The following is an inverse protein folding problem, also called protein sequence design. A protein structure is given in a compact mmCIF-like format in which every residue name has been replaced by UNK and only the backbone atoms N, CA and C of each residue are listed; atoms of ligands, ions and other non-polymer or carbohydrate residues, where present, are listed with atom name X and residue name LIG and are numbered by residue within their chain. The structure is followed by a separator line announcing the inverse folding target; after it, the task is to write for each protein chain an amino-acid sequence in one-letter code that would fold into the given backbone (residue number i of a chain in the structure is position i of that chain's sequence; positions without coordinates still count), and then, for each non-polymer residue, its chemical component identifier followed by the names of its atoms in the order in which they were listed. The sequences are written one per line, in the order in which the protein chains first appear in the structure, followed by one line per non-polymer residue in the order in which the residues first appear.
data_IF_066668300583
#
_entry.id   IF_066668300583
#
_cell.length_a   1.000
_cell.length_b   1.000
_cell.length_c   1.000
_cell.angle_alpha   90.00
_cell.angle_beta   90.00
_cell.angle_gamma   90.00
#
_symmetry.space_group_name_H-M   'P 1'
#
loop_
_entity.id
_entity.type
_entity.pdbx_description
1 polymer ?
#
# COMPACT_ATOMS: atom_id res chain seq x y z
N UNK A 1 -31.37 30.22 -11.23
CA UNK A 1 -29.84 30.72 -10.85
C UNK A 1 -29.86 28.99 -10.26
N UNK A 2 -29.87 28.12 -11.11
CA UNK A 2 -30.45 26.30 -10.96
C UNK A 2 -29.20 25.69 -11.40
N UNK A 3 -28.73 24.90 -11.62
CA UNK A 3 -27.90 23.55 -11.94
C UNK A 3 -26.15 23.61 -11.88
N UNK A 4 -25.49 24.20 -11.36
CA UNK A 4 -24.30 24.51 -10.78
C UNK A 4 -23.50 23.30 -10.30
N UNK A 5 -25.02 22.38 -9.38
CA UNK A 5 -24.30 20.96 -8.86
C UNK A 5 -24.22 19.49 -8.95
N UNK A 6 -25.10 19.77 -10.26
CA UNK A 6 -25.20 18.49 -11.18
C UNK A 6 -24.03 18.06 -11.98
N UNK A 7 -23.13 18.75 -12.24
CA UNK A 7 -22.01 18.50 -13.42
C UNK A 7 -20.71 18.21 -12.39
N UNK A 8 -20.87 18.47 -11.03
CA UNK A 8 -19.47 18.42 -10.58
C UNK A 8 -19.20 17.01 -9.49
N UNK A 9 -20.74 15.72 -9.23
CA UNK A 9 -20.81 14.89 -8.76
C UNK A 9 -20.25 13.47 -9.56
N UNK A 10 -20.15 13.84 -11.68
CA UNK A 10 -20.13 12.97 -11.93
C UNK A 10 -17.82 12.95 -11.82
N UNK A 11 -17.29 14.22 -11.83
CA UNK A 11 -15.95 14.47 -12.15
C UNK A 11 -15.40 13.93 -10.35
N UNK A 12 -16.06 13.74 -9.35
CA UNK A 12 -15.22 13.12 -8.54
C UNK A 12 -14.90 11.76 -8.45
N UNK A 13 -16.56 11.17 -8.80
CA UNK A 13 -16.30 9.80 -9.13
C UNK A 13 -15.73 8.68 -10.01
N UNK A 14 -15.30 9.86 -10.90
CA UNK A 14 -14.34 9.42 -12.26
C UNK A 14 -13.04 9.54 -11.56
N UNK A 15 -12.48 9.85 -10.40
CA UNK A 15 -11.21 10.25 -9.58
C UNK A 15 -10.67 9.35 -8.98
N UNK A 16 -12.06 9.09 -7.70
CA UNK A 16 -12.08 7.89 -6.82
C UNK A 16 -11.56 6.41 -7.83
N UNK A 17 -12.38 6.69 -8.86
CA UNK A 17 -11.59 4.88 -9.64
C UNK A 17 -10.91 4.78 -10.27
N UNK A 18 -10.14 5.85 -10.51
CA UNK A 18 -9.26 5.98 -11.60
C UNK A 18 -7.92 5.75 -10.25
N UNK A 19 -8.11 6.20 -9.03
CA UNK A 19 -7.02 6.08 -8.27
C UNK A 19 -7.52 4.94 -7.30
N UNK A 20 -8.67 3.98 -7.13
CA UNK A 20 -8.72 2.63 -6.79
C UNK A 20 -8.28 1.38 -7.35
N UNK A 21 -8.14 2.22 -8.89
CA UNK A 21 -7.56 1.00 -10.27
C UNK A 21 -5.96 0.88 -9.91
N UNK A 22 -5.92 2.24 -9.99
CA UNK A 22 -4.05 2.14 -10.26
C UNK A 22 -3.37 1.69 -9.06
N UNK A 23 -4.35 2.06 -7.33
CA UNK A 23 -3.69 0.94 -6.75
C UNK A 23 -4.08 -0.37 -6.71
N UNK A 24 -4.93 -0.84 -7.30
CA UNK A 24 -5.50 -2.39 -7.08
C UNK A 24 -3.84 -2.75 -8.49
N UNK A 25 -3.72 -1.92 -9.63
CA UNK A 25 -2.77 -2.61 -10.68
C UNK A 25 -1.52 -2.60 -9.35
N UNK A 26 -1.13 -1.65 -8.96
CA UNK A 26 0.09 -1.24 -7.97
C UNK A 26 0.18 -2.55 -7.44
N UNK A 27 -0.98 -3.28 -6.73
CA UNK A 27 -0.96 -4.58 -5.53
C UNK A 27 -0.81 -5.68 -6.36
N UNK A 28 -1.41 -5.44 -7.86
CA UNK A 28 -1.14 -6.75 -8.76
C UNK A 28 0.04 -7.16 -9.10
N UNK A 29 0.56 -5.89 -9.60
CA UNK A 29 1.95 -6.00 -10.43
C UNK A 29 3.40 -6.87 -9.32
N UNK A 30 3.06 -5.92 -8.05
CA UNK A 30 3.65 -6.71 -6.87
C UNK A 30 3.11 -8.20 -6.65
N UNK A 31 2.12 -8.31 -6.60
CA UNK A 31 1.83 -9.83 -6.46
C UNK A 31 2.60 -10.84 -7.48
N UNK A 32 2.20 -9.99 -8.74
CA UNK A 32 3.06 -11.06 -9.60
C UNK A 32 4.43 -11.17 -9.91
N UNK A 33 5.20 -9.76 -9.11
CA UNK A 33 6.74 -10.10 -8.96
C UNK A 33 6.81 -10.74 -7.73
N UNK A 34 6.04 -10.35 -6.50
CA UNK A 34 6.35 -12.28 -5.39
C UNK A 34 6.13 -12.65 -6.23
N UNK A 35 5.65 -13.15 -6.94
CA UNK A 35 5.26 -14.37 -7.60
C UNK A 35 6.88 -14.86 -8.42
N UNK A 36 7.18 -14.08 -9.06
CA UNK A 36 8.57 -14.22 -10.28
C UNK A 36 9.61 -13.85 -9.03
N UNK A 37 9.39 -13.40 -7.91
CA UNK A 37 10.85 -13.45 -7.06
C UNK A 37 11.08 -14.98 -6.34
N UNK A 38 9.55 -14.94 -5.73
CA UNK A 38 9.27 -16.47 -4.93
C UNK A 38 9.81 -17.91 -6.12
N UNK A 39 8.89 -17.74 -7.10
CA UNK A 39 9.91 -19.15 -8.25
C UNK A 39 11.47 -18.94 -8.46
N UNK A 40 11.98 -18.03 -8.69
CA UNK A 40 14.11 -17.20 -8.80
C UNK A 40 14.47 -18.20 -7.46
N UNK A 41 13.85 -17.79 -6.34
CA UNK A 41 14.24 -18.01 -5.33
C UNK A 41 13.96 -19.52 -4.58
N UNK A 42 12.95 -20.25 -4.91
CA UNK A 42 12.60 -21.07 -4.55
C UNK A 42 13.22 -22.84 -5.15
N UNK A 43 13.97 -23.26 -4.21
CA UNK A 43 14.47 -24.68 -4.89
C UNK A 43 13.63 -25.73 -4.85
N UNK A 44 11.81 -25.50 -4.26
CA UNK A 44 11.12 -26.33 -4.31
C UNK A 44 9.82 -25.30 -4.92
N UNK A 45 9.04 -27.06 -5.70
CA UNK A 45 8.10 -26.46 -6.39
C UNK A 45 6.61 -25.99 -5.74
N UNK A 46 6.68 -26.20 -4.71
CA UNK A 46 5.28 -26.26 -3.78
C UNK A 46 5.55 -24.73 -3.36
N UNK A 47 6.93 -24.08 -3.01
CA UNK A 47 6.88 -22.43 -2.59
C UNK A 47 6.58 -21.77 -4.13
N UNK A 48 6.87 -22.28 -4.98
CA UNK A 48 6.93 -21.41 -6.25
C UNK A 48 5.48 -21.17 -6.86
N UNK A 49 4.40 -22.67 -5.83
CA UNK A 49 3.11 -22.59 -6.54
C UNK A 49 2.33 -21.16 -5.04
N UNK A 50 3.11 -21.28 -4.01
CA UNK A 50 2.44 -20.24 -3.07
C UNK A 50 2.50 -19.18 -4.03
N UNK A 51 3.45 -18.51 -4.72
CA UNK A 51 3.80 -17.50 -5.01
C UNK A 51 2.52 -17.04 -6.60
N UNK A 52 2.46 -17.93 -6.70
CA UNK A 52 1.43 -18.09 -8.16
C UNK A 52 0.18 -18.43 -7.65
N UNK A 53 -0.40 -18.54 -6.57
CA UNK A 53 -1.29 -18.73 -5.81
C UNK A 53 -1.81 -16.83 -5.36
N UNK A 54 -0.94 -16.50 -4.60
CA UNK A 54 -0.51 -15.34 -4.20
C UNK A 54 -0.86 -13.90 -5.27
N UNK A 55 -0.16 -14.44 -6.49
CA UNK A 55 -0.45 -13.52 -7.64
C UNK A 55 -2.08 -13.57 -8.21
N UNK A 56 -2.61 -14.72 -8.56
CA UNK A 56 -3.78 -14.84 -8.90
C UNK A 56 -4.68 -14.18 -8.17
N UNK A 57 -4.61 -14.36 -6.40
CA UNK A 57 -5.33 -13.72 -5.24
C UNK A 57 -5.57 -12.44 -5.58
N UNK A 58 -4.49 -11.51 -5.83
CA UNK A 58 -4.38 -9.94 -5.85
C UNK A 58 -4.94 -9.33 -6.94
N UNK A 59 -5.15 -10.73 -8.19
CA UNK A 59 -5.74 -10.20 -9.38
C UNK A 59 -7.30 -10.34 -9.45
N UNK A 60 -7.98 -11.46 -8.43
CA UNK A 60 -9.30 -11.50 -8.54
C UNK A 60 -9.71 -10.23 -8.28
N UNK A 61 -9.48 -9.24 -7.36
CA UNK A 61 -10.00 -7.79 -7.28
C UNK A 61 -10.45 -6.89 -8.99
N UNK A 62 -9.45 -7.01 -9.95
CA UNK A 62 -9.58 -6.73 -11.05
C UNK A 62 -10.19 -7.32 -12.03
N UNK A 63 -10.90 -8.78 -11.74
CA UNK A 63 -11.93 -9.43 -12.10
C UNK A 63 -13.11 -9.71 -12.26
N UNK A 64 -13.86 -8.97 -10.97
CA UNK A 64 -14.89 -8.88 -10.05
C UNK A 64 -15.56 -7.41 -10.75
N UNK A 65 -16.93 -7.49 -10.71
CA UNK A 65 -17.41 -6.31 -11.05
C UNK A 65 -17.09 -4.78 -10.27
N UNK A 66 -17.20 -3.54 -10.08
CA UNK A 66 -16.60 -2.55 -9.34
C UNK A 66 -17.65 -2.73 -8.35
N UNK A 67 -18.92 -3.07 -8.33
CA UNK A 67 -20.19 -2.96 -7.07
C UNK A 67 -19.23 -4.13 -6.26
N UNK A 68 -18.73 -4.91 -6.24
CA UNK A 68 -18.21 -5.88 -5.27
C UNK A 68 -16.53 -5.83 -5.10
N UNK A 69 -16.21 -5.21 -6.16
CA UNK A 69 -14.58 -5.44 -5.66
C UNK A 69 -14.05 -4.89 -4.38
N UNK A 70 -14.45 -3.99 -3.61
CA UNK A 70 -14.35 -3.71 -2.35
C UNK A 70 -14.54 -4.96 -1.48
N UNK A 71 -15.63 -5.86 -1.73
CA UNK A 71 -15.38 -6.73 -0.55
C UNK A 71 -14.69 -7.83 -1.25
N UNK A 72 -14.71 -8.22 -1.96
CA UNK A 72 -13.62 -9.33 -2.79
C UNK A 72 -12.11 -8.77 -2.18
N UNK A 73 -11.29 -7.78 -2.39
CA UNK A 73 -10.48 -6.89 -2.39
C UNK A 73 -10.07 -7.51 -0.21
N UNK A 74 -11.14 -6.70 0.44
CA UNK A 74 -11.04 -7.27 1.81
C UNK A 74 -11.04 -8.83 1.77
N UNK A 75 -11.79 -9.55 1.12
CA UNK A 75 -11.71 -10.85 1.32
C UNK A 75 -10.36 -11.66 0.73
N UNK A 76 -9.80 -11.16 -0.27
CA UNK A 76 -8.68 -11.66 -0.75
C UNK A 76 -7.52 -11.26 0.76
N UNK A 77 -7.65 -9.94 0.88
CA UNK A 77 -6.36 -9.65 2.30
C UNK A 77 -6.95 -10.64 3.93
N UNK A 78 -7.96 -10.55 4.01
CA UNK A 78 -8.44 -11.76 4.90
C UNK A 78 -7.49 -12.76 4.84
N UNK A 79 -8.00 -13.63 3.82
CA UNK A 79 -7.48 -14.81 3.23
C UNK A 79 -5.87 -14.62 3.44
N UNK A 80 -4.80 -13.97 2.61
CA UNK A 80 -4.31 -13.80 2.80
C UNK A 80 -2.93 -13.99 4.46
N UNK A 81 -4.16 -12.87 5.30
CA UNK A 81 -3.46 -12.75 6.59
C UNK A 81 -3.87 -14.02 7.48
N UNK A 82 -4.79 -14.82 6.46
CA UNK A 82 -5.13 -15.83 7.91
C UNK A 82 -3.93 -17.13 6.98
N UNK A 83 -3.54 -17.31 5.78
CA UNK A 83 -2.45 -17.84 5.21
C UNK A 83 -1.20 -17.51 5.78
N UNK A 84 -1.22 -15.99 6.07
CA UNK A 84 0.37 -16.06 7.25
C UNK A 84 0.17 -16.15 8.10
N UNK A 85 -0.61 -16.27 9.12
CA UNK A 85 -1.24 -16.69 10.81
C UNK A 85 -1.01 -18.21 10.91
N UNK A 86 -1.31 -18.89 9.40
CA UNK A 86 -1.26 -20.49 9.58
C UNK A 86 0.24 -21.49 8.77
N UNK A 87 0.26 -20.54 8.53
CA UNK A 87 1.73 -21.15 7.48
C UNK A 87 2.91 -21.01 8.01
N UNK A 88 3.44 -20.99 9.56
CA UNK A 88 4.30 -21.05 10.32
C UNK A 88 5.00 -19.48 9.63
N UNK A 89 6.25 -19.58 10.74
CA UNK A 89 7.46 -18.57 10.13
C UNK A 89 7.64 -18.40 8.99
N UNK A 90 7.98 -19.28 8.27
CA UNK A 90 8.64 -19.43 6.68
C UNK A 90 7.43 -18.64 5.66
N UNK A 91 6.37 -18.95 6.12
CA UNK A 91 5.36 -18.42 5.07
C UNK A 91 5.26 -17.12 5.29
N UNK A 92 4.89 -17.25 7.27
CA UNK A 92 4.86 -15.99 6.91
C UNK A 92 5.66 -14.69 6.97
N UNK A 93 6.58 -14.75 6.62
CA UNK A 93 7.94 -13.76 6.45
C UNK A 93 7.25 -13.90 5.42
N UNK A 94 6.63 -14.26 3.83
CA UNK A 94 6.05 -13.75 2.41
C UNK A 94 5.06 -13.75 2.38
N UNK A 95 4.35 -13.95 3.27
CA UNK A 95 2.43 -13.67 3.37
C UNK A 95 2.84 -12.43 3.92
N UNK A 96 3.04 -12.42 5.07
CA UNK A 96 2.72 -10.75 6.07
C UNK A 96 2.86 -9.31 5.23
N UNK A 97 3.67 -9.40 4.55
CA UNK A 97 4.04 -7.91 3.29
C UNK A 97 2.72 -7.71 2.77
N UNK A 98 2.36 -9.08 1.53
CA UNK A 98 1.10 -8.96 0.60
C UNK A 98 -0.29 -8.66 1.59
N UNK A 99 -0.17 -9.56 2.47
CA UNK A 99 -1.48 -9.48 3.50
C UNK A 99 -1.46 -8.25 3.48
N UNK A 100 -0.89 -6.86 4.54
CA UNK A 100 -0.61 -5.36 4.77
C UNK A 100 -0.64 -4.66 2.98
N UNK A 101 -0.25 -5.28 2.29
CA UNK A 101 -0.18 -4.75 0.75
C UNK A 101 -1.44 -4.52 0.20
N UNK A 102 -2.41 -5.73 0.22
CA UNK A 102 -3.90 -6.04 0.84
C UNK A 102 -4.74 -5.18 1.47
N UNK A 103 -4.52 -5.27 2.84
CA UNK A 103 -5.35 -4.14 3.45
C UNK A 103 -5.14 -2.90 3.22
N UNK A 104 -3.87 -2.18 2.92
CA UNK A 104 -3.80 -1.15 1.99
C UNK A 104 -4.75 -0.70 1.27
N UNK A 105 -4.36 -1.50 -0.03
CA UNK A 105 -5.23 -1.29 -1.09
C UNK A 105 -6.80 -1.55 -0.93
N UNK A 106 -7.17 -2.08 -0.18
CA UNK A 106 -8.74 -2.49 0.04
C UNK A 106 -9.25 -1.05 0.77
N UNK A 107 -8.36 -1.00 2.11
CA UNK A 107 -8.91 0.32 3.29
C UNK A 107 -8.97 1.89 2.56
N UNK A 108 -7.99 2.17 1.87
CA UNK A 108 -8.07 3.11 0.94
C UNK A 108 -8.61 3.40 0.06
N UNK A 109 -9.11 2.71 -0.69
CA UNK A 109 -10.16 3.22 -1.75
C UNK A 109 -11.60 3.09 -1.16
N UNK A 110 -12.09 2.38 -0.36
CA UNK A 110 -13.19 2.30 0.44
C UNK A 110 -13.31 3.16 1.60
N UNK A 111 -12.43 3.90 2.47
CA UNK A 111 -12.87 4.89 2.98
C UNK A 111 -12.34 6.28 2.10
N UNK A 112 -12.25 6.43 1.02
CA UNK A 112 -12.17 7.44 0.15
C UNK A 112 -13.52 7.65 -0.05
N UNK A 113 -14.20 6.50 -0.69
CA UNK A 113 -15.64 6.27 -1.29
C UNK A 113 -16.65 7.23 -0.39
N UNK A 114 -16.28 6.81 1.44
CA UNK A 114 -17.03 7.16 2.24
C UNK A 114 -17.11 8.27 2.32
N UNK A 115 -15.64 9.54 1.84
CA UNK A 115 -15.90 11.12 1.92
C UNK A 115 -15.20 11.21 3.26
N UNK A 116 -14.28 9.84 3.74
CA UNK A 116 -13.33 9.98 4.87
C UNK A 116 -11.98 11.17 4.38
N UNK A 117 -11.50 11.74 4.96
CA UNK A 117 -10.43 12.41 4.78
C UNK A 117 -9.08 12.05 5.04
N UNK A 118 -9.10 11.02 4.96
CA UNK A 118 -7.54 10.20 5.36
C UNK A 118 -6.42 11.44 5.44
N UNK A 119 -6.11 11.80 4.28
CA UNK A 119 -5.12 12.87 4.54
C UNK A 119 -4.77 13.93 5.71
N UNK A 120 -6.13 14.12 6.00
CA UNK A 120 -6.15 15.48 7.31
C UNK A 120 -5.91 14.27 8.41
N UNK A 121 -6.11 13.21 8.43
CA UNK A 121 -6.00 12.20 9.69
C UNK A 121 -4.98 12.00 10.25
N UNK A 122 -4.84 12.96 11.31
CA UNK A 122 -3.44 12.00 11.92
C UNK A 122 -3.24 10.28 12.42
N UNK A 123 -4.27 9.55 12.66
CA UNK A 123 -4.16 8.66 12.73
C UNK A 123 -3.96 7.93 11.62
N UNK A 124 -4.07 8.43 10.26
CA UNK A 124 -4.01 7.68 8.91
C UNK A 124 -2.56 8.01 8.68
N UNK A 125 -1.62 9.48 8.74
CA UNK A 125 -0.50 9.69 8.61
C UNK A 125 0.13 8.80 9.36
N UNK A 126 0.34 8.60 10.79
CA UNK A 126 0.78 8.01 11.72
C UNK A 126 0.76 6.49 11.29
N UNK A 127 -0.19 5.72 10.95
CA UNK A 127 -0.05 4.60 10.24
C UNK A 127 0.80 4.48 9.08
N UNK A 128 1.04 5.40 8.27
CA UNK A 128 1.62 5.12 6.55
C UNK A 128 2.95 5.08 7.09
N UNK A 129 3.55 6.13 8.17
CA UNK A 129 4.79 6.40 8.70
C UNK A 129 5.35 5.77 9.41
N UNK A 130 4.68 4.88 10.66
CA UNK A 130 4.95 3.50 10.99
C UNK A 130 5.09 2.56 10.18
N UNK A 131 4.51 2.32 9.04
CA UNK A 131 4.72 0.86 8.21
C UNK A 131 5.85 0.99 7.56
N UNK A 132 5.96 2.52 6.72
CA UNK A 132 7.08 2.55 6.27
C UNK A 132 8.45 2.99 7.05
N UNK A 133 8.27 3.24 8.13
CA UNK A 133 9.60 3.37 8.98
C UNK A 133 10.10 1.48 9.36
N UNK A 134 8.97 1.10 9.37
CA UNK A 134 9.00 -0.73 10.00
C UNK A 134 10.27 -1.30 9.56
N UNK A 135 10.36 -1.31 7.75
CA UNK A 135 11.17 -2.06 7.19
C UNK A 135 12.90 -1.50 7.67
N UNK A 136 13.43 0.08 8.00
CA UNK A 136 14.34 0.00 8.32
C UNK A 136 14.84 -0.01 9.93
N UNK A 137 13.42 -0.02 10.58
CA UNK A 137 13.68 -0.36 12.22
C UNK A 137 14.12 -1.51 12.62
N UNK A 138 13.34 -2.62 12.04
CA UNK A 138 13.76 -4.30 11.53
C UNK A 138 15.38 -3.70 10.96
N UNK A 139 15.92 -3.52 10.32
CA UNK A 139 17.58 -3.59 9.83
C UNK A 139 18.42 -2.81 11.19
N UNK A 140 17.66 -1.91 11.81
CA UNK A 140 18.41 -1.36 12.38
C UNK A 140 18.56 -2.22 14.02
N UNK A 141 17.70 -2.76 14.35
CA UNK A 141 17.39 -4.08 15.24
C UNK A 141 18.34 -5.26 14.78
N UNK A 142 18.02 -5.51 13.75
CA UNK A 142 19.42 -6.65 13.19
C UNK A 142 20.84 -6.19 13.56
N UNK A 143 20.94 -4.99 12.76
CA UNK A 143 22.49 -4.31 13.23
C UNK A 143 23.08 -4.25 14.82
N UNK A 144 21.91 -3.73 15.69
CA UNK A 144 22.29 -3.82 16.83
C UNK A 144 22.64 -4.86 17.65
N UNK A 145 21.90 -5.96 17.05
CA UNK A 145 21.93 -7.31 17.71
C UNK A 145 23.00 -8.19 17.16
N UNK A 146 23.89 -7.49 16.01
CA UNK A 146 24.70 -8.47 15.10
C UNK A 146 24.33 -9.41 14.04
N UNK A 147 22.99 -9.19 14.04
CA UNK A 147 22.71 -10.30 12.71
C UNK A 147 22.83 -9.80 11.52
N UNK A 148 23.18 -8.42 11.04
CA UNK A 148 23.02 -7.90 9.98
C UNK A 148 24.16 -6.44 9.90
N UNK A 149 25.29 -7.27 9.20
CA UNK A 149 26.47 -5.99 8.81
C UNK A 149 25.75 -4.51 7.67
N UNK A 150 25.53 -3.44 8.77
CA UNK A 150 25.42 -1.93 7.83
C UNK A 150 26.65 -2.03 7.43
N UNK A 151 26.88 -1.29 6.60
CA UNK A 151 27.73 -0.38 6.08
C UNK A 151 27.28 1.02 5.84
N UNK A 152 27.74 1.84 5.65
CA UNK A 152 27.88 3.25 5.27
C UNK A 152 26.89 3.50 4.47
N UNK A 153 26.44 2.99 3.09
CA UNK A 153 25.14 2.72 2.72
C UNK A 153 24.06 2.08 2.92
N UNK A 154 24.14 1.33 3.96
CA UNK A 154 22.84 0.84 4.89
C UNK A 154 22.22 1.59 5.88
N UNK A 155 23.22 2.45 6.72
CA UNK A 155 23.20 3.55 7.78
C UNK A 155 22.26 4.46 6.55
N UNK A 156 22.61 5.04 5.57
CA UNK A 156 22.48 5.94 4.52
C UNK A 156 20.61 5.85 4.12
N UNK A 157 20.52 4.51 3.85
CA UNK A 157 19.10 3.60 3.85
C UNK A 157 18.27 4.18 4.43
N UNK A 158 18.46 3.64 5.76
CA UNK A 158 17.85 3.56 7.34
C UNK A 158 17.15 5.14 7.07
N UNK A 159 19.03 6.37 7.14
CA UNK A 159 18.41 7.48 7.59
C UNK A 159 17.49 8.49 6.74
N UNK A 160 17.47 8.14 5.12
CA UNK A 160 16.45 8.22 4.10
C UNK A 160 15.20 7.59 4.65
N UNK A 161 14.98 6.90 4.97
CA UNK A 161 13.68 5.81 5.14
C UNK A 161 12.97 6.74 6.32
N UNK A 162 14.05 6.85 7.58
CA UNK A 162 13.15 7.17 8.74
C UNK A 162 13.06 8.72 8.18
N UNK A 163 13.62 9.42 7.45
CA UNK A 163 13.29 10.58 7.30
C UNK A 163 11.96 10.65 6.38
N UNK A 164 11.90 10.39 5.39
CA UNK A 164 10.21 10.07 4.36
C UNK A 164 9.40 9.89 5.45
N UNK A 165 9.30 8.78 6.11
CA UNK A 165 8.39 8.60 7.22
C UNK A 165 8.13 9.77 8.74
N UNK A 166 8.94 10.40 8.88
CA UNK A 166 8.94 11.51 9.89
C UNK A 166 8.36 12.69 9.11
N UNK A 167 8.54 12.91 7.47
CA UNK A 167 7.96 14.31 6.24
C UNK A 167 6.83 13.51 6.69
N UNK A 168 6.22 12.13 6.29
CA UNK A 168 4.73 11.85 6.24
C UNK A 168 3.93 11.60 7.33
N UNK A 169 4.47 11.39 8.51
CA UNK A 169 3.97 11.95 9.79
C UNK A 169 3.76 13.30 9.63
N UNK A 170 4.33 14.51 9.33
CA UNK A 170 4.29 15.60 9.39
C UNK A 170 3.16 16.24 8.24
N UNK A 171 2.91 15.29 7.64
CA UNK A 171 1.70 15.67 6.80
C UNK A 171 2.07 16.13 5.38
N UNK A 172 3.76 15.97 4.61
CA UNK A 172 3.98 16.80 3.79
C UNK A 172 3.81 15.47 2.47
N UNK A 173 3.15 16.41 1.52
CA UNK A 173 3.38 16.03 0.18
C UNK A 173 3.81 15.42 -0.70
N UNK A 174 5.12 16.12 -0.95
CA UNK A 174 6.29 15.51 -1.32
C UNK A 174 6.67 14.12 -0.70
N UNK A 175 6.67 13.95 0.44
CA UNK A 175 6.96 13.09 0.83
C UNK A 175 6.59 11.48 0.38
N UNK A 176 4.88 11.99 0.23
CA UNK A 176 4.78 10.21 -0.47
C UNK A 176 5.08 9.99 -1.88
N UNK A 177 5.64 11.42 -2.72
CA UNK A 177 6.13 11.35 -4.21
C UNK A 177 7.45 10.53 -3.75
N UNK A 178 8.65 10.77 -2.97
CA UNK A 178 9.73 10.69 -2.89
C UNK A 178 9.13 9.09 -2.86
N UNK A 179 8.44 8.38 -1.39
CA UNK A 179 7.64 7.15 -1.14
C UNK A 179 7.61 6.92 -2.47
N UNK A 180 6.73 6.78 -3.24
CA UNK A 180 6.18 5.91 -4.27
C UNK A 180 7.29 5.96 -5.17
N UNK A 181 8.40 6.88 -5.48
CA UNK A 181 9.03 6.75 -6.73
C UNK A 181 10.35 5.62 -5.99
N UNK A 182 10.87 5.83 -4.88
CA UNK A 182 11.92 5.00 -4.07
C UNK A 182 11.35 3.53 -4.00
N UNK A 183 10.24 3.41 -3.85
CA UNK A 183 9.60 2.38 -3.17
C UNK A 183 9.65 1.38 -5.27
N UNK A 184 9.35 2.06 -6.19
CA UNK A 184 9.28 1.65 -7.36
C UNK A 184 10.87 1.15 -7.69
N UNK A 185 11.15 2.37 -7.41
CA UNK A 185 13.04 1.70 -8.45
C UNK A 185 13.47 0.70 -7.35
N UNK A 186 13.35 0.53 -6.09
CA UNK A 186 13.70 -0.72 -4.74
C UNK A 186 13.08 -1.52 -5.97
N UNK A 187 12.04 -1.71 -5.87
CA UNK A 187 10.91 -3.09 -6.33
C UNK A 187 11.86 -3.64 -7.90
N UNK A 188 12.36 -2.57 -8.68
CA UNK A 188 12.46 -2.82 -9.52
C UNK A 188 13.66 -3.29 -9.69
N UNK A 189 14.73 -2.86 -8.68
CA UNK A 189 16.53 -3.28 -8.60
C UNK A 189 16.38 -4.62 -8.10
N UNK A 190 15.26 -4.98 -7.09
CA UNK A 190 15.03 -6.14 -6.32
C UNK A 190 15.06 -6.90 -7.50
N UNK A 191 14.13 -7.15 -8.82
CA UNK A 191 13.70 -8.35 -9.82
C UNK A 191 15.35 -8.10 -10.66
N UNK A 192 16.45 -7.26 -10.77
CA UNK A 192 17.38 -7.60 -11.48
C UNK A 192 18.47 -7.94 -10.89
N UNK A 193 18.72 -7.65 -9.30
CA UNK A 193 20.03 -8.00 -9.09
C UNK A 193 19.31 -9.29 -8.21
N UNK A 194 19.89 -10.31 -8.04
CA UNK A 194 19.88 -11.83 -7.00
C UNK A 194 20.72 -11.64 -5.89
N UNK A 195 19.91 -12.05 -4.35
CA UNK A 195 20.70 -12.47 -3.72
C UNK A 195 20.14 -12.36 -2.33
N UNK A 196 20.19 -12.84 -0.86
CA UNK A 196 19.47 -12.92 -0.16
C UNK A 196 18.64 -11.80 0.89
N UNK A 197 19.19 -10.50 0.39
CA UNK A 197 18.37 -9.10 0.79
C UNK A 197 17.38 -8.98 -0.37
N UNK A 198 17.46 -9.59 -1.09
CA UNK A 198 15.84 -9.62 -2.06
C UNK A 198 14.68 -9.72 -1.73
N UNK A 199 14.32 -10.03 -0.32
CA UNK A 199 13.17 -10.05 0.65
C UNK A 199 13.25 -9.15 1.08
N UNK A 200 14.06 -8.62 2.02
CA UNK A 200 13.96 -7.62 2.68
C UNK A 200 13.97 -5.92 1.91
N UNK A 201 14.63 -5.95 0.57
CA UNK A 201 14.64 -4.66 0.05
C UNK A 201 13.72 -5.05 -0.85
N UNK A 202 13.04 -5.70 -1.28
CA UNK A 202 11.89 -5.98 -1.84
C UNK A 202 10.46 -5.56 -0.79
N UNK A 203 10.45 -5.96 0.21
CA UNK A 203 9.64 -5.16 1.18
C UNK A 203 9.61 -3.80 1.69
N UNK A 204 10.55 -3.67 1.83
CA UNK A 204 10.78 -2.04 1.65
C UNK A 204 10.47 -1.39 0.51
N UNK A 205 10.65 -1.52 -0.91
CA UNK A 205 10.08 -0.97 -1.67
C UNK A 205 8.64 -1.17 -1.77
N UNK A 206 7.76 -2.45 -1.96
CA UNK A 206 6.94 -2.71 -1.83
C UNK A 206 5.62 -1.96 -1.06
N UNK A 207 6.31 -1.69 0.37
CA UNK A 207 5.22 -1.23 0.98
C UNK A 207 6.02 0.63 1.01
N UNK A 208 6.93 1.32 0.32
CA UNK A 208 7.50 2.53 -0.13
C UNK A 208 6.15 2.66 -0.79
N UNK A 209 5.94 2.03 -1.74
CA UNK A 209 5.30 2.16 -3.25
C UNK A 209 3.69 2.30 -3.02
N UNK A 210 3.51 1.44 -2.29
CA UNK A 210 1.82 1.10 -1.98
C UNK A 210 1.67 2.30 -1.00
N UNK A 211 2.03 2.30 0.00
CA UNK A 211 1.85 3.76 1.43
C UNK A 211 2.24 5.13 0.53
N UNK A 212 3.44 5.02 -0.21
CA UNK A 212 3.21 6.34 -1.20
C UNK A 212 2.08 6.88 -1.98
N UNK A 213 1.83 5.91 -2.94
CA UNK A 213 0.67 5.83 -3.67
C UNK A 213 -0.86 5.83 -3.21
N UNK A 214 -0.77 5.27 -1.66
CA UNK A 214 -2.43 5.25 -1.36
C UNK A 214 -2.36 7.12 -0.66
N UNK A 215 -1.05 7.84 0.04
CA UNK A 215 -1.25 8.83 0.27
C UNK A 215 -1.38 9.97 -0.49
N UNK A 216 -1.17 9.73 -1.74
CA UNK A 216 -1.59 10.46 -3.13
C UNK A 216 -2.64 10.27 -3.43
N UNK A 217 -3.70 9.31 -3.26
CA UNK A 217 -4.41 8.85 -3.74
C UNK A 217 -5.41 9.88 -2.73
N UNK A 218 -4.60 9.91 -0.99
CA UNK A 218 -5.98 10.31 -0.19
C UNK A 218 -5.60 11.86 -0.07
N UNK A 219 -4.51 12.27 -0.35
CA UNK A 219 -4.28 13.75 -1.05
C UNK A 219 -4.94 14.23 -1.71
N UNK A 220 -5.51 13.65 -3.07
CA UNK A 220 -5.88 13.98 -4.45
C UNK A 220 -7.24 14.47 -3.93
N UNK A 221 -8.16 14.02 -3.56
CA UNK A 221 -9.36 14.27 -2.69
C UNK A 221 -9.79 15.65 -2.24
N UNK A 222 -10.18 16.99 -2.59
CA UNK A 222 -10.42 17.89 -1.84
C UNK A 222 -11.68 17.64 -0.62
N UNK A 223 -11.51 18.01 0.79
CA UNK A 223 -12.57 17.91 1.26
C UNK A 223 -13.63 18.95 1.52
N UNK A 224 -13.55 19.89 0.38
CA UNK A 224 -14.80 20.73 -0.05
C UNK A 224 -16.20 19.93 -0.17
N UNK A 225 -15.92 19.05 -1.07
CA UNK A 225 -17.39 18.71 -2.14
C UNK A 225 -18.30 18.60 -0.67
N UNK A 226 -18.19 17.74 -0.12
CA UNK A 226 -19.04 16.90 1.06
C UNK A 226 -19.35 17.85 2.29
N UNK A 227 -18.79 18.93 2.52
CA UNK A 227 -19.23 19.87 3.75
C UNK A 227 -20.65 20.70 3.20
N UNK A 228 -20.93 20.99 1.65
CA UNK A 228 -22.11 21.37 0.83
C UNK A 228 -23.08 20.48 1.45
N UNK A 229 -23.19 19.09 1.03
CA UNK A 229 -24.33 18.52 1.69
C UNK A 229 -24.71 18.39 2.61
N UNK A 230 -24.16 18.77 3.85
CA UNK A 230 -24.54 18.72 5.73
C UNK A 230 -25.14 19.99 5.79
N UNK A 231 -24.58 21.12 5.38
CA UNK A 231 -25.55 22.22 5.58
C UNK A 231 -26.46 22.98 4.42
N UNK A 232 -26.68 21.63 3.33
CA UNK A 232 -27.75 21.50 2.95
C UNK A 232 -29.07 21.03 3.49
N UNK A 233 -28.90 19.79 4.32
CA UNK A 233 -29.78 19.33 4.95
C UNK A 233 -30.12 19.86 6.29
N UNK A 234 -29.37 20.18 7.54
CA UNK A 234 -29.59 21.21 7.86
C UNK A 234 -30.61 22.74 7.79
N UNK A 235 -30.78 22.81 6.58
CA UNK A 235 -31.66 24.14 6.08
C UNK A 235 -32.91 23.55 5.88
N UNK A 236 -33.51 22.33 6.02
CA UNK A 236 -34.41 21.91 5.93
C UNK A 236 -34.97 20.39 7.19
N UNK A 237 -35.02 21.31 8.60
CA UNK A 237 -35.94 20.90 9.49
C UNK A 237 -36.54 22.52 10.02
N UNK A 238 -37.99 21.85 9.72
CA UNK A 238 -39.02 23.22 10.14
C UNK A 238 -38.46 23.55 11.50
#
# INVERSE_FOLDING_TARGET
MTDARSDQAPAADLRARRASLALQVAVCALGVLSAVLIARLSVSVAVGAVGIAIAALTLVPLAVPASVRTRTALGVAVVLTAGAVLGGTDTAFLLVPVAVLAWVAALVPWRVARGFALAGSLPWRMLCAILIALPALLLVAGALSGTVGLELLGWTIVGITLLIAVCLAAGLRSAAIVAAVLGLVTALLTVIIPGLLVIGTWWAGALLLVIGLAALVAWGVRPGAAAGLGEGLATLEP
#
